data_IF_792961050173
#
_entry.id   IF_792961050173
#
_cell.length_a   1.000
_cell.length_b   1.000
_cell.length_c   1.000
_cell.angle_alpha   90.00
_cell.angle_beta   90.00
_cell.angle_gamma   90.00
#
_symmetry.space_group_name_H-M   'P 1'
#
loop_
_entity.id
_entity.type
_entity.pdbx_description
1 polymer ?
#
# COMPACT_ATOMS: atom_id res chain seq x y z
N UNK A 1 -2.76 -21.20 -11.32
CA UNK A 1 -2.98 -20.13 -9.77
C UNK A 1 -1.57 -19.73 -9.46
N UNK A 2 -1.51 -18.58 -9.54
CA UNK A 2 -0.42 -17.64 -8.31
C UNK A 2 0.06 -16.45 -9.44
N UNK A 3 -0.02 -15.91 -10.09
CA UNK A 3 0.58 -15.08 -10.87
C UNK A 3 -0.10 -13.30 -10.20
N UNK A 4 -1.17 -13.44 -9.72
CA UNK A 4 -2.44 -12.04 -9.60
C UNK A 4 -1.86 -11.57 -7.97
N UNK A 5 -1.22 -12.65 -6.74
CA UNK A 5 -0.70 -11.83 -6.03
C UNK A 5 0.29 -10.73 -6.01
N UNK A 6 0.91 -11.61 -6.58
CA UNK A 6 2.73 -10.81 -7.52
C UNK A 6 2.40 -9.39 -8.04
N UNK A 7 1.41 -9.17 -8.31
CA UNK A 7 1.38 -8.27 -8.73
C UNK A 7 0.64 -6.87 -8.35
N UNK A 8 -0.16 -7.54 -7.17
CA UNK A 8 -0.61 -6.36 -6.32
C UNK A 8 0.36 -6.05 -5.12
N UNK A 9 1.08 -7.21 -5.49
CA UNK A 9 2.58 -6.72 -4.19
C UNK A 9 3.16 -5.22 -5.08
N UNK A 10 3.47 -5.75 -6.43
CA UNK A 10 4.82 -5.15 -7.27
C UNK A 10 4.04 -3.56 -7.45
N UNK A 11 2.76 -3.60 -6.88
CA UNK A 11 1.91 -2.08 -7.66
C UNK A 11 1.81 -1.16 -5.67
N UNK A 12 1.55 -2.13 -4.77
CA UNK A 12 1.79 -1.29 -3.81
C UNK A 12 3.19 -1.03 -3.18
N UNK A 13 4.72 -2.16 -3.58
CA UNK A 13 5.89 -1.69 -2.87
C UNK A 13 6.65 -0.99 -4.22
N UNK A 14 6.07 -0.35 -5.17
CA UNK A 14 6.40 0.22 -6.65
C UNK A 14 7.49 -0.77 -7.31
N UNK A 15 7.46 -1.85 -7.27
CA UNK A 15 8.28 -3.34 -7.57
C UNK A 15 8.23 -2.66 -9.31
N UNK A 16 9.29 -2.63 -10.10
CA UNK A 16 9.74 -2.88 -11.55
C UNK A 16 9.42 -4.47 -11.74
N UNK A 17 8.59 -4.90 -12.57
CA UNK A 17 8.44 -6.40 -12.79
C UNK A 17 9.69 -6.48 -14.45
N UNK A 18 11.07 -7.11 -13.61
CA UNK A 18 11.69 -7.70 -14.47
C UNK A 18 11.20 -8.02 -16.04
N UNK A 19 11.61 -8.37 -16.93
CA UNK A 19 11.39 -9.00 -18.08
C UNK A 19 10.96 -10.56 -18.38
N UNK A 20 11.75 -11.15 -16.85
CA UNK A 20 11.76 -12.53 -16.33
C UNK A 20 10.40 -12.93 -15.93
N UNK A 21 9.31 -11.92 -15.41
CA UNK A 21 8.65 -12.48 -14.12
C UNK A 21 9.01 -12.78 -13.18
N UNK A 22 10.00 -12.61 -12.70
CA UNK A 22 10.48 -12.24 -11.02
C UNK A 22 10.60 -10.70 -10.56
N UNK A 23 9.55 -10.95 -9.53
CA UNK A 23 9.25 -9.84 -8.24
C UNK A 23 10.32 -9.86 -7.56
N UNK A 24 11.26 -8.46 -8.27
CA UNK A 24 12.65 -8.21 -6.94
C UNK A 24 12.20 -8.14 -5.76
N UNK A 25 12.62 -8.94 -5.09
CA UNK A 25 12.09 -8.79 -3.47
C UNK A 25 12.53 -7.17 -3.29
N UNK A 26 11.55 -6.60 -2.23
CA UNK A 26 11.46 -5.10 -1.56
C UNK A 26 12.97 -4.96 -1.31
N UNK A 27 13.61 -3.86 -1.49
CA UNK A 27 15.10 -4.10 -1.07
C UNK A 27 14.89 -4.17 0.55
N UNK A 28 15.87 -4.97 1.35
CA UNK A 28 15.76 -5.45 2.46
C UNK A 28 15.52 -4.40 3.95
N UNK A 29 15.82 -2.74 2.96
CA UNK A 29 15.18 -2.01 3.70
C UNK A 29 14.25 -0.76 3.46
N UNK A 30 13.66 -1.51 3.39
CA UNK A 30 11.60 -1.26 3.49
C UNK A 30 11.69 -0.52 5.25
N UNK A 31 11.31 0.32 5.89
CA UNK A 31 11.30 0.82 7.04
C UNK A 31 9.35 0.57 7.33
N UNK A 32 9.48 -0.67 8.33
CA UNK A 32 7.87 -1.45 8.52
C UNK A 32 6.63 0.14 8.85
N UNK A 33 6.88 1.02 9.46
CA UNK A 33 6.85 2.47 9.56
C UNK A 33 5.95 2.77 8.33
N UNK A 34 7.15 3.10 7.37
CA UNK A 34 6.86 3.27 5.83
C UNK A 34 5.70 2.62 5.23
N UNK A 35 5.62 1.30 4.89
CA UNK A 35 4.96 0.58 4.61
C UNK A 35 3.47 0.79 5.24
N UNK A 36 3.28 0.69 6.27
CA UNK A 36 2.11 1.09 7.54
C UNK A 36 1.38 2.06 7.08
N UNK A 37 2.14 3.79 6.55
CA UNK A 37 1.62 4.09 6.12
C UNK A 37 0.94 4.35 4.67
N UNK A 38 1.60 3.87 4.11
CA UNK A 38 1.55 4.00 2.42
C UNK A 38 0.27 3.01 2.38
N UNK A 39 0.19 1.60 2.78
CA UNK A 39 -0.82 1.09 3.13
C UNK A 39 -2.16 2.12 3.46
N UNK A 40 -1.89 2.42 4.22
CA UNK A 40 -3.22 3.67 5.16
C UNK A 40 -3.21 4.52 3.88
N UNK A 41 -2.84 5.27 3.35
CA UNK A 41 -3.25 6.27 1.88
C UNK A 41 -4.02 5.68 1.39
N UNK A 42 -3.53 4.13 0.69
CA UNK A 42 -3.85 3.65 -0.17
C UNK A 42 -5.48 2.98 0.17
N UNK A 43 -5.45 2.59 1.05
CA UNK A 43 -6.98 2.42 1.92
C UNK A 43 -7.85 3.74 1.97
N UNK A 44 -7.21 4.65 2.60
CA UNK A 44 -7.83 6.07 2.47
C UNK A 44 -8.29 6.54 1.21
N UNK A 45 -7.84 6.53 0.14
CA UNK A 45 -7.99 7.48 -1.46
C UNK A 45 -8.25 6.14 -1.88
N UNK A 46 -8.15 5.04 -2.14
CA UNK A 46 -8.47 4.20 -3.45
C UNK A 46 -9.60 3.10 -2.80
N UNK A 47 -9.56 3.02 -1.32
CA UNK A 47 -10.64 2.07 -0.91
C UNK A 47 -11.35 2.88 -0.18
N UNK A 48 -11.55 4.30 0.31
CA UNK A 48 -12.53 4.44 0.97
C UNK A 48 -12.70 4.73 2.48
N UNK A 49 -11.18 3.97 2.67
CA UNK A 49 -11.44 3.76 4.26
C UNK A 49 -11.60 5.44 5.30
N UNK A 50 -12.24 5.34 6.25
CA UNK A 50 -12.58 6.74 6.56
C UNK A 50 -11.49 6.95 7.39
N UNK A 51 -11.53 8.46 7.90
CA UNK A 51 -10.20 9.15 8.70
C UNK A 51 -10.14 8.17 9.96
N UNK A 52 -11.26 7.80 10.62
CA UNK A 52 -11.19 7.39 12.23
C UNK A 52 -10.11 5.93 11.83
N UNK A 53 -10.37 4.85 10.95
CA UNK A 53 -10.06 3.63 10.71
C UNK A 53 -8.48 3.85 10.63
N UNK A 54 -7.96 4.84 9.57
CA UNK A 54 -6.69 5.49 9.43
C UNK A 54 -6.22 5.67 10.43
N UNK A 55 -6.58 6.28 11.52
CA UNK A 55 -6.28 7.14 12.61
C UNK A 55 -5.73 5.56 13.76
N UNK A 56 -6.67 4.79 13.54
CA UNK A 56 -6.81 4.02 14.55
C UNK A 56 -5.61 2.58 13.90
N UNK A 57 -5.64 2.68 12.86
CA UNK A 57 -4.38 1.53 12.58
C UNK A 57 -2.79 2.51 12.50
N UNK A 58 -2.72 4.26 12.57
CA UNK A 58 -1.29 4.40 12.63
C UNK A 58 -1.40 4.57 14.51
N UNK A 59 -2.61 4.12 15.11
CA UNK A 59 -2.13 4.03 16.80
C UNK A 59 -1.87 2.87 16.86
N UNK A 60 -2.10 1.87 16.45
CA UNK A 60 -2.02 0.44 15.76
C UNK A 60 -0.43 -0.17 15.74
N UNK A 61 -0.10 0.66 14.75
CA UNK A 61 1.61 1.24 13.90
C UNK A 61 2.16 1.21 15.29
N UNK A 62 1.83 2.73 15.80
CA UNK A 62 3.14 3.12 16.60
C UNK A 62 3.09 2.35 18.22
N UNK A 63 2.00 1.74 18.00
CA UNK A 63 2.20 0.88 19.22
C UNK A 63 3.53 -0.66 19.03
N UNK A 64 2.84 -0.87 17.75
CA UNK A 64 4.05 -2.24 17.13
C UNK A 64 5.60 -1.59 16.64
N UNK A 65 5.58 -0.35 16.33
CA UNK A 65 6.34 0.05 16.42
C UNK A 65 7.29 1.05 17.41
N UNK A 66 6.80 0.72 18.49
CA UNK A 66 7.28 1.56 19.75
C UNK A 66 9.18 1.70 19.83
N UNK A 67 9.42 1.01 19.15
CA UNK A 67 11.19 1.17 19.65
C UNK A 67 11.49 2.00 18.37
N UNK A 68 10.77 2.34 17.25
CA UNK A 68 11.07 2.95 15.95
C UNK A 68 10.87 4.82 16.74
N UNK A 69 12.29 5.51 17.31
CA UNK A 69 12.42 6.92 17.10
C UNK A 69 11.64 7.83 16.24
N UNK A 70 12.02 7.07 15.42
CA UNK A 70 12.00 8.15 13.77
C UNK A 70 10.47 7.97 13.41
N UNK A 71 8.92 7.28 14.04
CA UNK A 71 7.88 6.94 13.59
C UNK A 71 7.52 7.63 12.68
N UNK A 72 7.11 8.76 13.35
CA UNK A 72 6.37 10.23 12.85
C UNK A 72 6.97 10.56 11.58
N UNK A 73 8.48 10.67 10.76
CA UNK A 73 8.92 11.27 10.23
C UNK A 73 8.91 9.61 8.95
N UNK A 74 9.08 8.44 9.58
CA UNK A 74 9.11 7.61 8.70
C UNK A 74 7.48 7.24 8.47
N UNK A 75 6.65 7.53 9.18
CA UNK A 75 5.24 7.70 8.75
C UNK A 75 4.75 9.03 7.49
N UNK A 76 5.19 9.74 8.21
CA UNK A 76 4.67 10.83 6.73
C UNK A 76 5.47 10.42 5.80
N UNK A 77 6.40 9.93 5.82
CA UNK A 77 7.40 9.30 4.20
C UNK A 77 6.39 8.28 3.42
N UNK A 78 6.25 7.48 4.21
CA UNK A 78 5.26 6.58 3.86
C UNK A 78 3.99 6.87 3.14
N UNK A 79 3.58 7.82 3.80
CA UNK A 79 2.20 8.44 3.26
C UNK A 79 2.58 9.47 1.68
N UNK A 80 3.51 10.03 1.92
CA UNK A 80 3.85 10.46 0.57
C UNK A 80 4.52 9.83 -0.59
N UNK A 81 4.64 9.23 -0.20
CA UNK A 81 5.43 7.84 -1.27
C UNK A 81 4.41 7.21 -2.07
N UNK A 82 3.59 6.72 -1.09
CA UNK A 82 1.57 6.47 -1.77
C UNK A 82 0.91 6.97 -2.88
N UNK A 83 1.52 8.74 -3.02
CA UNK A 83 0.97 9.41 -4.03
C UNK A 83 1.23 8.77 -5.11
N UNK A 84 2.38 8.43 -5.70
CA UNK A 84 2.53 7.76 -6.86
C UNK A 84 1.25 6.46 -6.96
N UNK A 85 1.45 5.73 -6.23
CA UNK A 85 0.42 4.71 -6.08
C UNK A 85 -1.23 4.85 -6.27
N UNK A 86 -1.44 5.78 -5.13
CA UNK A 86 -3.04 6.53 -5.94
C UNK A 86 -3.38 7.16 -7.20
N UNK A 87 -2.12 8.36 -7.39
CA UNK A 87 -2.25 8.84 -9.03
C UNK A 87 -2.69 7.55 -10.11
N UNK A 88 -1.56 6.42 -9.79
CA UNK A 88 -1.64 5.64 -10.73
C UNK A 88 -3.02 4.73 -10.77
N UNK A 89 -3.70 4.45 -9.55
CA UNK A 89 -5.14 3.56 -9.90
C UNK A 89 -5.97 4.95 -10.09
N UNK A 90 -6.56 6.37 -10.16
CA UNK A 90 -6.15 7.45 -10.66
C UNK A 90 -6.87 7.36 -11.72
N UNK A 91 -5.25 7.26 -12.59
CA UNK A 91 -5.40 7.25 -14.08
C UNK A 91 -5.29 6.19 -14.41
N UNK A 92 -5.35 5.05 -14.57
CA UNK A 92 -6.03 3.27 -14.33
C UNK A 92 -7.83 3.46 -14.41
N UNK A 93 -8.35 4.19 -13.65
CA UNK A 93 -9.71 4.18 -13.81
C UNK A 93 -10.74 5.02 -14.60
N UNK A 94 -9.55 5.95 -15.14
CA UNK A 94 -9.90 6.51 -16.71
C UNK A 94 -9.51 6.06 -17.85
N UNK A 95 -8.36 5.33 -18.08
CA UNK A 95 -8.10 4.17 -19.00
C UNK A 95 -8.33 3.07 -19.39
N UNK A 96 -8.18 2.51 -18.11
CA UNK A 96 -8.63 1.47 -18.72
C UNK A 96 -9.65 0.82 -17.37
N UNK A 97 -10.71 1.11 -16.99
CA UNK A 97 -11.85 1.19 -15.80
C UNK A 97 -12.05 -0.69 -15.54
N UNK A 98 -11.90 -1.83 -16.39
CA UNK A 98 -11.87 -2.71 -16.06
C UNK A 98 -11.02 -3.53 -15.02
N UNK A 99 -9.98 -3.16 -15.89
CA UNK A 99 -8.21 -3.37 -14.92
C UNK A 99 -8.07 -2.36 -13.93
N UNK A 100 -8.83 -1.26 -13.42
CA UNK A 100 -8.86 -0.99 -12.20
C UNK A 100 -10.12 -1.27 -11.50
N UNK A 101 -11.01 -2.47 -11.91
CA UNK A 101 -11.97 -2.46 -11.00
C UNK A 101 -11.29 -3.56 -10.32
N UNK A 102 -10.91 -4.27 -11.35
CA UNK A 102 -10.00 -5.64 -10.59
C UNK A 102 -8.48 -5.79 -9.76
N UNK A 103 -8.19 -4.67 -10.15
CA UNK A 103 -6.82 -4.05 -8.89
C UNK A 103 -7.35 -3.36 -7.44
N UNK A 104 -8.53 -2.78 -7.91
CA UNK A 104 -9.34 -2.12 -6.59
C UNK A 104 -9.53 -2.90 -5.90
N UNK A 105 -10.40 -4.12 -5.76
CA UNK A 105 -11.01 -5.03 -5.47
C UNK A 105 -9.33 -5.76 -4.86
N UNK A 106 -8.66 -6.43 -5.80
CA UNK A 106 -7.51 -6.83 -4.83
C UNK A 106 -6.87 -6.51 -3.90
N UNK A 107 -6.21 -5.44 -4.65
CA UNK A 107 -5.51 -4.54 -3.18
C UNK A 107 -6.78 -4.40 -2.12
N UNK A 108 -7.53 -3.94 -2.28
CA UNK A 108 -8.75 -3.82 -0.87
C UNK A 108 -9.08 -4.39 -0.10
N UNK A 109 -9.13 -5.85 -0.63
CA UNK A 109 -8.94 -7.41 0.28
C UNK A 109 -8.14 -7.28 1.08
N UNK A 110 -6.89 -7.20 0.35
CA UNK A 110 -5.34 -7.19 0.84
C UNK A 110 -5.11 -6.44 1.80
N UNK A 111 -5.31 -5.22 2.01
CA UNK A 111 -5.58 -4.15 3.04
C UNK A 111 -6.20 -4.58 3.84
N UNK A 112 -7.58 -4.48 3.69
CA UNK A 112 -8.54 -5.02 4.79
C UNK A 112 -7.94 -6.06 5.44
N UNK A 113 -7.43 -6.59 5.15
CA UNK A 113 -6.55 -8.00 5.81
C UNK A 113 -5.09 -7.42 7.05
N UNK A 114 -4.46 -6.88 6.20
CA UNK A 114 -3.28 -6.37 7.32
C UNK A 114 -3.55 -4.93 7.92
N UNK A 115 -4.84 -4.51 7.78
CA UNK A 115 -5.18 -3.40 8.72
C UNK A 115 -5.89 -3.77 9.74
N UNK A 116 -6.53 -5.28 9.56
CA UNK A 116 -7.27 -5.87 10.20
C UNK A 116 -8.75 -5.31 10.34
N UNK A 117 -9.26 -4.65 9.13
CA UNK A 117 -10.34 -4.11 9.38
C UNK A 117 -11.76 -4.87 8.90
#
# INVERSE_FOLDING_TARGET
>A
MGSQGLAADAVLFGGEMDRRGLVRAPSAYMVPTRLAANNARVASEVCGVDASTVSGYKNSASKKFSQDPSFAADWDTGWKNAAKTVASFQQMKTSSPKDYDEQKSATCSDLQEQMKM
#
